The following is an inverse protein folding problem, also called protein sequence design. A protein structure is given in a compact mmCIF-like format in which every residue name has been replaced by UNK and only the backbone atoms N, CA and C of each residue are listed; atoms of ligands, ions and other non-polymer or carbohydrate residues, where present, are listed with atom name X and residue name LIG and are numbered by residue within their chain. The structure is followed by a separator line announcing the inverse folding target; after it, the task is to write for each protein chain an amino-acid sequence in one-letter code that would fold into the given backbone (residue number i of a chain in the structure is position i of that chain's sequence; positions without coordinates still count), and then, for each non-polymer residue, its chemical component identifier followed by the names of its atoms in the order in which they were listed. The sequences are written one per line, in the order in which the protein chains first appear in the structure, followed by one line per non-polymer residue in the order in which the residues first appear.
data_IF_946207403027
#
_entry.id   IF_946207403027
#
_cell.length_a   1.000
_cell.length_b   1.000
_cell.length_c   1.000
_cell.angle_alpha   90.00
_cell.angle_beta   90.00
_cell.angle_gamma   90.00
#
_symmetry.space_group_name_H-M   'P 1'
#
loop_
_entity.id
_entity.type
_entity.pdbx_description
1 polymer ?
#
# COMPACT_ATOMS: atom_id res chain seq x y z
N UNK A 1 -9.18 -7.23 15.62
CA UNK A 1 -9.72 -6.10 14.37
C UNK A 1 -9.78 -6.43 13.03
N UNK A 2 -11.09 -6.39 12.95
CA UNK A 2 -11.33 -7.10 11.40
C UNK A 2 -11.11 -6.00 10.53
N UNK A 3 -10.60 -5.81 9.40
CA UNK A 3 -10.14 -5.74 8.21
C UNK A 3 -11.32 -5.28 7.45
N UNK A 4 -12.09 -6.14 7.48
CA UNK A 4 -14.22 -6.39 6.99
C UNK A 4 -14.19 -4.51 5.80
N UNK A 5 -14.11 -4.38 4.87
CA UNK A 5 -14.00 -3.57 4.15
C UNK A 5 -13.15 -2.67 3.36
N UNK A 6 -11.74 -3.09 3.76
CA UNK A 6 -10.79 -2.52 2.97
C UNK A 6 -10.86 -3.25 1.84
N UNK A 7 -10.67 -2.60 0.85
CA UNK A 7 -10.77 -2.89 -1.07
C UNK A 7 -9.34 -2.83 -1.08
N UNK A 8 -8.19 -3.75 -1.38
CA UNK A 8 -6.58 -4.15 -1.66
C UNK A 8 -6.72 -3.93 -3.42
N UNK A 9 -5.60 -2.86 -3.43
CA UNK A 9 -5.37 -2.52 -4.77
C UNK A 9 -3.66 -3.16 -4.50
N UNK A 10 -3.06 -3.66 -5.93
CA UNK A 10 -1.93 -3.97 -5.78
C UNK A 10 -1.02 -2.76 -6.39
N UNK A 11 -0.08 -2.29 -5.94
CA UNK A 11 0.73 -1.22 -6.57
C UNK A 11 0.97 -1.38 -7.86
N UNK A 12 1.41 -0.63 -9.03
CA UNK A 12 1.81 -1.08 -10.16
C UNK A 12 3.11 -0.92 -10.01
N UNK A 13 3.92 -0.62 -9.54
CA UNK A 13 5.81 -0.55 -9.19
C UNK A 13 5.56 -2.21 -8.91
N UNK A 14 5.30 -2.38 -8.04
CA UNK A 14 4.99 -3.69 -7.92
C UNK A 14 5.46 -5.09 -8.81
N UNK A 15 5.48 -4.35 -9.84
CA UNK A 15 5.19 -5.50 -11.36
C UNK A 15 6.53 -6.41 -11.84
N UNK A 16 7.45 -5.66 -11.79
CA UNK A 16 8.72 -5.49 -12.52
C UNK A 16 9.96 -6.86 -12.31
N UNK A 17 9.82 -7.39 -11.01
CA UNK A 17 10.82 -8.68 -11.20
C UNK A 17 10.29 -9.61 -10.11
N UNK A 18 9.03 -10.14 -10.24
CA UNK A 18 8.46 -11.94 -9.89
C UNK A 18 7.25 -11.43 -8.99
N UNK A 19 6.40 -10.52 -8.93
CA UNK A 19 5.00 -10.87 -8.23
C UNK A 19 4.42 -9.67 -7.62
N UNK A 20 3.59 -9.42 -7.10
CA UNK A 20 3.09 -8.73 -6.28
C UNK A 20 3.65 -9.12 -4.89
N UNK A 21 4.04 -7.28 -4.25
CA UNK A 21 4.65 -7.36 -2.92
C UNK A 21 4.02 -6.76 -2.20
N UNK A 22 3.19 -5.77 -2.67
CA UNK A 22 2.21 -4.78 -1.92
C UNK A 22 1.31 -4.39 -2.56
N UNK A 23 0.02 -4.25 -1.61
CA UNK A 23 -0.88 -3.99 -1.40
C UNK A 23 -1.59 -2.78 -0.87
N UNK A 24 -2.24 -1.70 -1.48
CA UNK A 24 -2.72 -0.37 -0.46
C UNK A 24 -4.27 -0.63 -0.21
N UNK A 25 -4.80 -0.38 0.80
CA UNK A 25 -6.36 -0.03 0.79
C UNK A 25 -6.39 1.07 1.43
N UNK A 26 -7.16 2.36 0.91
CA UNK A 26 -7.13 3.42 1.08
C UNK A 26 -8.71 4.00 1.02
N UNK A 27 -9.58 3.26 0.93
CA UNK A 27 -11.34 3.20 1.31
C UNK A 27 -11.45 3.44 2.32
N UNK A 28 -10.98 3.08 3.23
CA UNK A 28 -11.18 3.11 4.68
C UNK A 28 -11.29 4.59 5.60
N UNK A 29 -12.09 5.16 5.84
CA UNK A 29 -12.28 6.31 6.79
C UNK A 29 -11.41 6.60 7.61
N UNK A 30 -10.44 7.64 7.57
CA UNK A 30 -9.42 8.11 8.59
C UNK A 30 -7.86 7.26 8.69
N UNK A 31 -7.82 5.92 7.60
CA UNK A 31 -6.27 5.53 7.80
C UNK A 31 -6.68 5.10 5.98
N UNK A 32 -4.98 4.70 5.43
CA UNK A 32 -4.54 3.90 4.88
C UNK A 32 -3.78 2.92 4.98
N UNK A 33 -4.30 1.41 4.58
CA UNK A 33 -3.69 0.17 5.39
C UNK A 33 -2.68 -0.46 4.21
N UNK A 34 -1.56 -0.75 4.60
CA UNK A 34 -0.09 -1.16 3.59
C UNK A 34 0.00 -2.86 4.34
N UNK A 35 -0.19 -3.68 3.22
CA UNK A 35 0.41 -4.97 3.46
C UNK A 35 1.47 -5.54 2.30
N UNK A 36 1.96 -6.70 2.70
CA UNK A 36 2.88 -7.61 1.68
C UNK A 36 2.00 -8.23 1.23
N UNK A 37 1.77 -8.63 -0.10
CA UNK A 37 0.90 -9.47 -0.57
C UNK A 37 1.23 -10.93 -0.42
N UNK A 38 2.58 -11.33 -0.14
CA UNK A 38 3.32 -12.68 -0.10
C UNK A 38 3.37 -12.88 1.48
N UNK A 39 3.18 -11.97 2.38
CA UNK A 39 3.06 -11.93 3.69
C UNK A 39 1.68 -11.62 4.46
N UNK A 40 0.57 -11.82 3.92
CA UNK A 40 -1.03 -11.25 4.20
C UNK A 40 -1.18 -11.43 5.91
N UNK A 41 -0.60 -12.50 6.49
CA UNK A 41 -0.46 -12.83 7.44
C UNK A 41 0.66 -12.15 8.71
N UNK A 42 1.69 -11.62 8.09
CA UNK A 42 2.72 -10.91 9.51
C UNK A 42 2.07 -9.71 9.79
N UNK A 43 1.19 -8.91 9.35
CA UNK A 43 0.74 -8.01 9.53
C UNK A 43 0.01 -6.71 8.25
N UNK A 44 -0.59 -5.75 8.76
CA UNK A 44 -0.93 -5.00 8.05
C UNK A 44 -0.05 -3.45 9.02
N UNK A 45 0.30 -2.86 7.80
CA UNK A 45 0.46 -1.10 8.87
C UNK A 45 -0.65 -0.02 8.34
N UNK A 46 -0.67 0.67 9.07
CA UNK A 46 -1.61 1.54 9.14
C UNK A 46 -1.43 2.55 9.19
N UNK A 47 -1.90 3.84 7.87
CA UNK A 47 -1.25 4.70 8.50
C UNK A 47 -2.32 6.36 8.40
N UNK A 48 -2.28 7.40 8.77
CA UNK A 48 -2.96 8.53 8.74
C UNK A 48 -2.91 8.86 7.24
N UNK A 49 -4.30 9.52 6.40
CA UNK A 49 -4.33 9.84 5.17
C UNK A 49 -3.23 10.45 4.83
N UNK A 50 -2.65 11.89 5.75
CA UNK A 50 -2.13 12.97 5.92
C UNK A 50 -0.83 12.38 5.26
N UNK A 51 -0.15 11.55 6.45
CA UNK A 51 1.12 11.04 6.71
C UNK A 51 1.30 9.81 5.34
N UNK A 52 0.49 9.51 4.75
CA UNK A 52 0.78 8.39 3.68
C UNK A 52 0.59 9.44 1.98
N UNK A 53 0.22 10.44 2.27
CA UNK A 53 0.41 11.51 1.10
C UNK A 53 1.39 12.16 1.07
N UNK A 54 2.30 12.40 2.37
CA UNK A 54 3.70 13.08 2.32
C UNK A 54 4.77 12.25 2.04
N UNK A 55 4.23 10.66 2.72
CA UNK A 55 5.38 9.55 2.52
C UNK A 55 5.38 9.41 0.36
N UNK A 56 4.06 8.99 -0.01
CA UNK A 56 4.25 9.10 -1.77
C UNK A 56 4.80 10.48 -2.44
N UNK A 57 4.77 11.66 -1.72
CA UNK A 57 4.90 12.51 -2.63
C UNK A 57 6.13 12.92 -2.30
N UNK A 58 6.96 12.15 -0.80
CA UNK A 58 8.80 12.20 -1.03
C UNK A 58 9.80 10.81 -1.92
N UNK A 59 8.71 9.95 -2.25
CA UNK A 59 8.99 9.29 -3.25
C UNK A 59 9.79 9.94 -4.53
N UNK A 60 11.01 9.85 -4.65
CA UNK A 60 11.68 10.19 -6.16
C UNK A 60 10.80 9.42 -7.31
N UNK A 61 10.37 10.01 -8.27
CA UNK A 61 10.12 9.70 -9.47
C UNK A 61 11.42 9.39 -9.92
N UNK A 62 11.26 8.05 -10.32
CA UNK A 62 12.69 7.48 -11.35
C UNK A 62 12.72 7.98 -12.69
N UNK A 63 13.58 8.19 -13.05
CA UNK A 63 13.79 8.98 -14.62
C UNK A 63 12.93 7.72 -15.32
N UNK A 64 11.95 8.78 -16.51
CA UNK A 64 11.12 7.73 -17.55
C UNK A 64 12.36 6.89 -18.28
N UNK A 65 12.26 5.62 -18.25
CA UNK A 65 13.51 5.01 -19.29
C UNK A 65 12.37 5.36 -20.64
#
# INVERSE_FOLDING_TARGET
MELTGARWRTASRSSNNGGACVEVADNLPGRVLVRDSKARDTGTLAFAPTAWRAFVAATPRPPAA
#
